data_IF_103844611087
#
_entry.id   IF_103844611087
#
_cell.length_a   1.000
_cell.length_b   1.000
_cell.length_c   1.000
_cell.angle_alpha   90.00
_cell.angle_beta   90.00
_cell.angle_gamma   90.00
#
_symmetry.space_group_name_H-M   'P 1'
#
loop_
_entity.id
_entity.type
_entity.pdbx_description
1 polymer ?
#
# COMPACT_ATOMS: atom_id res chain seq x y z
N UNK A 1 31.29 19.33 -24.82
CA UNK A 1 29.95 19.45 -23.90
C UNK A 1 30.23 18.13 -23.57
N UNK A 2 30.13 17.93 -22.04
CA UNK A 2 29.70 17.03 -21.84
C UNK A 2 27.96 16.81 -20.96
N UNK A 3 26.80 16.36 -22.03
CA UNK A 3 25.57 15.97 -21.64
C UNK A 3 25.67 15.81 -19.94
N UNK A 4 25.06 16.15 -19.53
CA UNK A 4 24.95 15.85 -17.66
C UNK A 4 23.55 14.95 -17.94
N UNK A 5 24.15 13.56 -17.38
CA UNK A 5 23.30 12.43 -16.97
C UNK A 5 22.00 12.33 -16.10
N UNK A 6 21.25 12.57 -16.20
CA UNK A 6 19.84 12.33 -15.16
C UNK A 6 19.66 10.72 -15.00
N UNK A 7 19.48 10.32 -13.64
CA UNK A 7 18.74 9.28 -13.09
C UNK A 7 18.19 9.69 -12.49
N UNK A 8 16.79 9.12 -11.82
CA UNK A 8 15.76 9.06 -11.08
C UNK A 8 15.65 7.99 -10.36
N UNK A 9 15.61 7.80 -9.40
CA UNK A 9 15.58 6.39 -8.43
C UNK A 9 14.07 6.47 -7.85
N UNK A 10 13.01 5.46 -7.72
CA UNK A 10 11.87 5.20 -7.20
C UNK A 10 12.25 4.76 -5.57
N UNK A 11 11.32 5.34 -4.70
CA UNK A 11 11.97 5.01 -2.86
C UNK A 11 11.19 3.22 -2.49
N UNK A 12 10.32 3.54 -2.89
CA UNK A 12 9.35 2.11 -2.39
C UNK A 12 10.30 0.86 -2.91
N UNK A 13 10.51 -0.17 -2.57
CA UNK A 13 11.49 -1.34 -3.08
C UNK A 13 12.53 -1.13 -3.86
N UNK A 14 13.03 0.13 -4.49
CA UNK A 14 13.65 0.70 -4.94
C UNK A 14 15.26 1.00 -4.34
N UNK A 15 15.16 2.20 -3.12
CA UNK A 15 15.78 2.52 -2.22
C UNK A 15 15.82 2.34 -0.76
N UNK A 16 14.17 1.52 -0.11
CA UNK A 16 14.20 1.39 0.50
C UNK A 16 13.07 -0.09 0.53
N UNK A 17 13.31 -1.41 1.14
CA UNK A 17 12.38 -2.08 1.60
C UNK A 17 10.92 -1.88 2.34
N UNK A 18 9.80 -0.70 1.95
CA UNK A 18 9.12 -0.10 2.69
C UNK A 18 8.14 -1.31 2.90
N UNK A 19 8.27 -2.76 2.09
CA UNK A 19 6.92 -3.71 2.20
C UNK A 19 6.11 -3.77 3.54
N UNK A 20 7.12 -4.17 4.54
CA UNK A 20 6.53 -4.62 5.78
C UNK A 20 6.16 -3.11 6.37
N UNK A 21 6.51 -2.20 6.64
CA UNK A 21 5.84 -1.14 6.89
C UNK A 21 4.41 -0.34 6.27
N UNK A 22 4.53 -0.72 5.12
CA UNK A 22 3.14 -0.49 4.18
C UNK A 22 2.23 -1.46 5.04
N UNK A 23 2.71 -2.67 5.13
CA UNK A 23 1.51 -4.06 5.65
C UNK A 23 1.20 -3.92 6.57
N UNK A 24 2.44 -3.36 7.82
CA UNK A 24 2.21 -3.02 9.16
C UNK A 24 0.72 -1.82 9.05
N UNK A 25 0.85 -0.72 8.34
CA UNK A 25 -0.08 0.47 8.47
C UNK A 25 -1.31 -0.04 7.72
N UNK A 26 -1.80 -0.95 6.77
CA UNK A 26 -2.66 -1.50 6.12
C UNK A 26 -3.46 -2.21 7.31
N UNK A 27 -2.91 -2.96 7.96
CA UNK A 27 -3.00 -3.67 8.90
C UNK A 27 -3.40 -3.33 10.24
N UNK A 28 -3.05 -2.25 10.30
CA UNK A 28 -3.41 -1.41 11.68
C UNK A 28 -5.13 -0.50 11.55
N UNK A 29 -5.30 -0.21 10.14
CA UNK A 29 -6.78 0.01 9.34
C UNK A 29 -7.71 -0.35 9.33
N UNK A 30 -6.96 -1.89 8.51
CA UNK A 30 -8.08 -3.41 8.78
C UNK A 30 -8.78 -3.41 10.05
N UNK A 31 -7.69 -3.49 11.02
CA UNK A 31 -8.17 -3.69 12.50
C UNK A 31 -9.20 -2.84 13.32
N UNK A 32 -8.61 -1.66 12.71
CA UNK A 32 -9.98 -0.18 13.13
C UNK A 32 -11.17 -0.83 12.86
N UNK A 33 -11.17 -1.67 11.20
CA UNK A 33 -12.68 -1.86 11.12
C UNK A 33 -12.87 -2.99 11.11
N UNK A 34 -12.19 -3.69 11.90
CA UNK A 34 -12.82 -4.84 12.59
C UNK A 34 -12.30 -6.34 11.72
N UNK A 35 -11.74 -5.94 10.60
CA UNK A 35 -11.11 -6.78 9.64
C UNK A 35 -9.98 -7.43 9.96
N UNK A 36 -9.85 -9.45 9.61
CA UNK A 36 -8.69 -9.87 9.76
C UNK A 36 -7.42 -9.02 9.04
N UNK A 37 -5.96 -9.32 9.58
CA UNK A 37 -4.73 -8.59 8.74
C UNK A 37 -4.56 -10.05 7.28
N UNK A 38 -4.25 -8.57 6.33
CA UNK A 38 -3.43 -9.13 5.38
C UNK A 38 -2.40 -10.03 5.31
N UNK A 39 -1.95 -11.76 4.73
CA UNK A 39 -0.87 -11.85 5.31
C UNK A 39 0.48 -10.75 4.47
N UNK A 40 2.00 -10.96 4.92
CA UNK A 40 2.76 -10.39 4.69
C UNK A 40 3.04 -10.66 2.84
N UNK A 41 3.25 -12.28 2.70
CA UNK A 41 3.35 -12.38 1.21
C UNK A 41 1.97 -11.89 0.20
N UNK A 42 1.15 -11.88 0.51
CA UNK A 42 -0.17 -11.77 0.02
C UNK A 42 0.14 -9.88 -0.49
N UNK A 43 0.41 -8.72 0.52
CA UNK A 43 0.50 -7.77 0.20
C UNK A 43 1.60 -7.24 -0.18
N UNK A 44 2.36 -7.93 -0.54
CA UNK A 44 3.45 -7.45 -1.29
C UNK A 44 2.92 -7.14 -2.95
N UNK A 45 2.33 -8.05 -3.33
CA UNK A 45 2.12 -7.65 -4.58
C UNK A 45 0.54 -6.48 -4.65
N UNK A 46 0.47 -6.09 -3.73
CA UNK A 46 -0.55 -4.94 -3.61
C UNK A 46 0.11 -3.77 -3.57
N UNK A 47 1.57 -3.36 -3.45
CA UNK A 47 2.47 -2.42 -3.05
C UNK A 47 2.49 -1.71 -4.27
N UNK A 48 2.89 -0.61 -4.82
CA UNK A 48 3.25 0.70 -5.99
C UNK A 48 2.14 1.35 -6.47
N UNK A 49 0.76 1.04 -5.99
CA UNK A 49 -0.02 1.73 -6.58
C UNK A 49 -0.81 3.12 -6.04
N UNK A 50 0.17 3.54 -5.22
CA UNK A 50 -0.23 4.21 -3.97
C UNK A 50 -1.51 3.69 -3.08
N UNK A 51 -1.44 4.53 -1.94
CA UNK A 51 -1.94 3.97 -0.41
C UNK A 51 -3.58 4.11 -0.59
N UNK A 52 -3.94 4.59 -1.77
CA UNK A 52 -5.91 4.63 -2.10
C UNK A 52 -5.94 2.95 -2.15
N UNK A 53 -5.10 2.48 -3.16
CA UNK A 53 -5.34 1.18 -3.71
C UNK A 53 -4.66 0.23 -3.13
N UNK A 54 -3.93 0.31 -2.05
CA UNK A 54 -3.55 -0.71 -0.85
C UNK A 54 -4.62 -0.58 0.24
N UNK A 55 -5.51 0.49 0.44
CA UNK A 55 -6.83 0.27 1.45
C UNK A 55 -7.71 -0.75 0.63
N UNK A 56 -7.93 -0.16 -0.49
CA UNK A 56 -9.04 -0.70 -1.34
C UNK A 56 -8.99 -2.38 -1.54
N UNK A 57 -7.54 -2.48 -2.07
CA UNK A 57 -7.19 -4.02 -2.39
C UNK A 57 -7.45 -4.94 -0.75
N UNK A 58 -7.31 -4.12 0.18
CA UNK A 58 -7.10 -4.97 1.44
C UNK A 58 -8.87 -5.00 1.84
N UNK A 59 -9.18 -4.10 1.59
CA UNK A 59 -11.01 -4.30 1.78
C UNK A 59 -11.68 -5.05 1.01
N UNK A 60 -11.53 -5.17 -0.23
CA UNK A 60 -11.78 -6.16 -1.24
C UNK A 60 -11.39 -7.81 -1.11
N UNK A 61 -10.19 -8.14 -0.14
CA UNK A 61 -9.97 -9.61 0.20
C UNK A 61 -10.56 -10.07 1.24
N UNK A 62 -11.52 -8.68 1.55
CA UNK A 62 -12.90 -9.43 2.97
C UNK A 62 -14.27 -9.17 2.37
N UNK A 63 -14.45 -9.09 0.79
CA UNK A 63 -15.70 -9.07 -0.12
C UNK A 63 -15.95 -6.89 0.36
N UNK A 64 -15.54 -6.38 0.98
CA UNK A 64 -15.94 -5.33 1.26
C UNK A 64 -15.38 -3.93 -0.15
N UNK A 65 -16.79 -3.34 -0.50
CA UNK A 65 -16.17 -2.74 -1.60
C UNK A 65 -16.50 -0.96 -0.79
N UNK A 66 -15.46 0.14 -0.40
CA UNK A 66 -15.60 1.17 -0.11
C UNK A 66 -15.31 2.83 -0.70
N UNK A 67 -16.19 3.52 -0.73
CA UNK A 67 -16.85 5.16 -1.48
C UNK A 67 -15.21 5.35 -1.12
N UNK A 68 -14.64 6.75 -2.02
CA UNK A 68 -13.64 7.19 -1.90
C UNK A 68 -13.50 8.04 -0.34
N UNK A 69 -14.69 8.60 -0.05
CA UNK A 69 -15.13 9.34 1.03
C UNK A 69 -15.03 8.30 2.57
N UNK A 70 -15.19 6.95 2.43
CA UNK A 70 -14.77 6.17 3.28
C UNK A 70 -13.41 5.72 3.40
N UNK A 71 -12.74 5.96 2.06
CA UNK A 71 -11.45 5.59 2.56
C UNK A 71 -10.69 6.64 2.73
N UNK A 72 -11.36 7.78 2.52
CA UNK A 72 -9.97 8.95 3.46
C UNK A 72 -10.47 8.70 4.71
N UNK A 73 -11.64 8.49 5.26
CA UNK A 73 -11.74 8.32 6.97
C UNK A 73 -10.83 7.50 7.29
N UNK A 74 -10.52 6.37 7.05
CA UNK A 74 -9.63 5.21 7.58
C UNK A 74 -8.13 6.01 7.73
#
# INVERSE_FOLDING_TARGET
MTSARTVVFDLDGTLVDTAPDLINALNFVLGREGLPPVPLHSARNMIGAGARRLIERGLELEGRTAGLEDIIRL
#
